data_IF_539298336056
#
_entry.id   IF_539298336056
#
_cell.length_a   1.000
_cell.length_b   1.000
_cell.length_c   1.000
_cell.angle_alpha   90.00
_cell.angle_beta   90.00
_cell.angle_gamma   90.00
#
_symmetry.space_group_name_H-M   'P 1'
#
loop_
_entity.id
_entity.type
_entity.pdbx_description
1 polymer ?
#
# COMPACT_ATOMS: atom_id res chain seq x y z
N UNK A 1 23.71 34.15 -6.64
CA UNK A 1 22.46 35.33 -6.81
C UNK A 1 21.07 34.99 -6.77
N UNK A 2 20.57 35.79 -5.49
CA UNK A 2 18.51 35.25 -5.34
C UNK A 2 18.56 36.22 -6.64
N UNK A 3 18.29 35.33 -7.91
CA UNK A 3 17.72 35.47 -9.32
C UNK A 3 16.71 35.22 -8.98
N UNK A 4 15.56 36.20 -9.06
CA UNK A 4 13.59 35.90 -8.52
C UNK A 4 13.23 35.94 -9.75
N UNK A 5 13.53 34.69 -10.69
CA UNK A 5 12.91 34.07 -11.60
C UNK A 5 11.67 33.40 -11.07
N UNK A 6 10.57 34.24 -11.64
CA UNK A 6 9.18 33.72 -12.00
C UNK A 6 8.27 32.65 -12.81
N UNK A 7 9.22 32.15 -14.04
CA UNK A 7 9.00 32.33 -15.57
C UNK A 7 9.80 31.69 -16.26
N UNK A 8 9.76 30.65 -16.36
CA UNK A 8 10.93 29.59 -17.27
C UNK A 8 10.26 29.43 -18.91
N UNK A 9 8.62 29.95 -19.42
CA UNK A 9 8.67 30.19 -20.79
C UNK A 9 9.61 30.16 -21.54
N UNK A 10 9.39 29.66 -22.66
CA UNK A 10 10.53 29.22 -23.58
C UNK A 10 11.69 27.80 -23.67
N UNK A 11 11.50 27.08 -22.12
CA UNK A 11 12.51 26.06 -21.94
C UNK A 11 12.15 24.92 -22.72
N UNK A 12 10.87 25.21 -23.12
CA UNK A 12 10.13 23.98 -24.09
C UNK A 12 10.77 23.77 -25.00
N UNK A 13 11.69 24.92 -25.86
CA UNK A 13 12.34 24.48 -26.69
C UNK A 13 13.91 24.16 -27.04
N UNK A 14 14.43 23.96 -25.41
CA UNK A 14 15.33 22.80 -25.44
C UNK A 14 15.22 21.60 -25.06
N UNK A 15 14.85 21.08 -26.09
CA UNK A 15 14.13 19.57 -26.43
C UNK A 15 15.31 18.73 -26.43
N UNK A 16 17.13 19.12 -26.28
CA UNK A 16 17.84 18.31 -25.81
C UNK A 16 18.49 18.53 -24.17
N UNK A 17 17.48 18.97 -23.84
CA UNK A 17 18.32 19.69 -21.97
C UNK A 17 18.15 18.13 -21.59
N UNK A 18 19.49 17.73 -20.76
CA UNK A 18 19.58 16.63 -20.20
C UNK A 18 19.78 17.13 -18.48
N UNK A 19 19.81 18.55 -18.29
CA UNK A 19 20.01 19.00 -16.27
C UNK A 19 18.88 20.24 -16.90
N UNK A 20 18.46 20.86 -15.80
CA UNK A 20 17.75 21.62 -15.70
C UNK A 20 18.08 22.09 -13.39
N UNK A 21 18.46 23.08 -13.59
CA UNK A 21 18.79 23.86 -12.22
C UNK A 21 18.25 25.13 -11.91
N UNK A 22 16.84 25.13 -11.15
CA UNK A 22 15.95 26.40 -10.95
C UNK A 22 15.17 26.48 -9.63
N UNK A 23 16.24 26.01 -8.69
CA UNK A 23 16.28 25.79 -7.24
C UNK A 23 16.14 27.74 -6.99
N UNK A 24 15.65 27.74 -5.34
CA UNK A 24 15.71 29.31 -4.66
C UNK A 24 14.97 30.42 -5.88
N UNK A 25 13.86 30.01 -6.51
CA UNK A 25 13.14 31.16 -7.38
C UNK A 25 11.58 31.01 -7.14
N UNK A 26 11.07 31.90 -7.77
CA UNK A 26 9.42 32.08 -7.61
C UNK A 26 8.50 31.63 -8.76
N UNK A 27 8.87 30.45 -9.21
CA UNK A 27 8.28 29.95 -9.55
C UNK A 27 6.83 29.19 -9.09
N UNK A 28 5.59 29.47 -9.68
CA UNK A 28 4.87 29.07 -9.59
C UNK A 28 4.16 27.78 -10.34
N UNK A 29 4.49 27.29 -11.44
CA UNK A 29 4.72 26.64 -12.62
C UNK A 29 6.07 26.27 -13.01
N UNK A 30 5.61 24.94 -13.44
CA UNK A 30 6.93 24.59 -14.12
C UNK A 30 6.74 23.52 -15.16
N UNK A 31 6.39 23.36 -16.64
CA UNK A 31 6.38 22.61 -17.83
C UNK A 31 7.57 22.16 -18.14
N UNK A 32 8.11 20.62 -18.34
CA UNK A 32 9.15 20.41 -18.39
C UNK A 32 8.79 19.13 -19.39
N UNK A 33 7.22 19.11 -19.73
CA UNK A 33 6.70 17.64 -20.90
C UNK A 33 7.63 17.44 -21.87
N UNK A 34 7.77 18.52 -22.63
CA UNK A 34 8.84 18.19 -23.72
C UNK A 34 10.34 17.76 -23.24
N UNK A 35 10.70 18.27 -22.49
CA UNK A 35 12.39 18.13 -21.90
C UNK A 35 12.29 16.91 -21.82
N UNK A 36 12.35 15.66 -22.73
CA UNK A 36 12.65 14.14 -22.56
C UNK A 36 13.43 13.36 -22.54
N UNK A 37 14.76 14.48 -22.59
CA UNK A 37 16.08 13.74 -22.48
C UNK A 37 16.58 14.19 -20.99
N UNK A 38 15.49 15.18 -20.10
CA UNK A 38 16.33 15.16 -18.93
C UNK A 38 16.46 13.83 -18.22
N UNK A 39 17.86 13.97 -17.69
CA UNK A 39 18.53 12.83 -16.17
C UNK A 39 18.19 13.71 -14.65
N UNK A 40 18.75 14.83 -14.91
CA UNK A 40 18.37 15.88 -13.66
C UNK A 40 18.14 16.49 -13.91
N UNK A 41 16.46 16.64 -13.04
CA UNK A 41 15.84 17.97 -12.84
C UNK A 41 16.00 18.94 -11.11
N UNK A 42 16.45 19.61 -10.81
CA UNK A 42 16.26 20.34 -9.37
C UNK A 42 15.92 21.73 -9.64
N UNK A 43 14.18 22.09 -8.93
CA UNK A 43 13.36 22.63 -8.70
C UNK A 43 12.77 23.03 -7.80
N UNK A 44 13.74 22.74 -6.10
CA UNK A 44 13.71 22.69 -4.68
C UNK A 44 13.60 24.52 -4.82
N UNK A 45 12.59 24.40 -3.20
CA UNK A 45 12.48 26.04 -2.69
C UNK A 45 12.20 27.30 -4.02
N UNK A 46 10.95 26.59 -4.03
CA UNK A 46 9.85 27.25 -5.25
C UNK A 46 8.60 27.33 -4.56
N UNK A 47 7.64 27.89 -5.19
CA UNK A 47 6.49 27.46 -5.13
C UNK A 47 5.25 26.85 -5.88
N UNK A 48 5.62 25.63 -6.22
CA UNK A 48 4.98 24.68 -7.58
C UNK A 48 4.26 24.21 -6.22
N UNK A 49 2.83 23.89 -7.38
CA UNK A 49 1.40 23.37 -6.70
C UNK A 49 1.72 22.11 -7.42
N UNK A 50 2.16 21.56 -8.12
CA UNK A 50 2.11 20.39 -9.02
C UNK A 50 3.36 20.50 -9.70
N UNK A 51 3.86 19.22 -10.52
CA UNK A 51 4.92 18.89 -10.99
C UNK A 51 4.74 17.54 -11.77
N UNK A 52 4.74 17.98 -13.29
CA UNK A 52 4.57 16.36 -13.91
C UNK A 52 5.64 16.17 -14.57
N UNK A 53 6.59 14.71 -14.23
CA UNK A 53 7.42 14.16 -14.65
C UNK A 53 7.67 13.05 -15.66
N UNK A 54 5.81 12.49 -16.20
CA UNK A 54 5.46 11.82 -16.11
C UNK A 54 6.48 11.38 -18.10
N UNK A 55 6.61 12.10 -18.26
CA UNK A 55 7.64 12.01 -20.14
C UNK A 55 9.37 12.08 -19.68
N UNK A 56 9.59 12.64 -18.06
CA UNK A 56 11.06 12.73 -17.64
C UNK A 56 11.30 11.57 -17.72
N UNK A 57 11.22 10.03 -18.37
CA UNK A 57 11.70 8.71 -17.80
C UNK A 57 13.16 8.51 -18.20
N UNK A 58 13.59 9.12 -18.31
CA UNK A 58 15.03 9.30 -18.28
C UNK A 58 15.75 9.85 -17.05
N UNK A 59 15.08 10.41 -16.05
CA UNK A 59 15.69 10.92 -14.65
C UNK A 59 16.15 9.91 -13.84
N UNK A 60 17.50 10.15 -13.54
CA UNK A 60 18.07 9.79 -12.09
C UNK A 60 18.38 10.31 -11.18
N UNK A 61 17.77 11.93 -11.17
CA UNK A 61 18.08 12.77 -10.07
C UNK A 61 16.62 13.34 -10.11
N UNK A 62 15.65 13.74 -9.15
CA UNK A 62 15.05 14.36 -8.96
C UNK A 62 15.30 15.19 -7.57
N UNK A 63 14.89 16.76 -7.41
CA UNK A 63 14.81 17.52 -6.39
C UNK A 63 13.84 18.29 -6.40
N UNK A 64 12.82 18.53 -5.52
CA UNK A 64 11.58 19.50 -5.66
C UNK A 64 11.20 19.46 -4.34
N UNK A 65 12.04 19.19 -3.86
CA UNK A 65 12.12 20.00 -1.82
C UNK A 65 11.87 21.69 -1.69
N UNK A 66 11.00 21.57 -0.54
CA UNK A 66 10.49 22.81 -0.23
C UNK A 66 9.39 23.87 -1.45
N UNK A 67 8.50 22.99 -1.66
CA UNK A 67 7.22 23.52 -2.98
C UNK A 67 6.11 23.15 -1.96
N UNK A 68 4.80 23.27 -3.06
CA UNK A 68 3.59 23.50 -2.43
C UNK A 68 2.95 22.00 -2.58
N UNK A 69 3.58 20.49 -3.39
CA UNK A 69 3.11 20.00 -4.14
C UNK A 69 2.25 19.40 -2.43
N UNK A 70 1.23 18.83 -3.70
CA UNK A 70 0.06 18.26 -2.67
C UNK A 70 -0.19 16.57 -2.68
N UNK A 71 0.54 16.21 -4.55
CA UNK A 71 0.91 14.58 -5.02
C UNK A 71 2.30 14.83 -6.05
N UNK A 72 3.10 13.90 -6.18
CA UNK A 72 4.02 13.55 -6.99
C UNK A 72 4.16 12.44 -7.49
N UNK A 73 3.57 11.72 -8.64
CA UNK A 73 3.95 10.20 -9.55
C UNK A 73 5.29 10.21 -10.12
N UNK A 74 6.16 9.01 -9.57
CA UNK A 74 7.23 9.07 -10.10
C UNK A 74 7.09 7.50 -10.53
N UNK A 75 6.00 6.62 -10.44
CA UNK A 75 6.15 5.50 -10.95
C UNK A 75 6.52 4.93 -12.25
N UNK A 76 6.58 5.74 -13.53
CA UNK A 76 7.37 5.59 -14.76
C UNK A 76 8.41 5.99 -15.06
N UNK A 77 9.25 6.62 -13.56
CA UNK A 77 10.71 7.36 -13.94
C UNK A 77 11.67 5.86 -12.87
N UNK A 78 11.64 5.15 -13.52
CA UNK A 78 11.96 3.89 -13.04
C UNK A 78 14.10 3.98 -12.79
N UNK A 79 14.31 4.97 -13.26
CA UNK A 79 15.51 5.37 -13.36
C UNK A 79 16.52 6.02 -12.44
N UNK A 80 15.13 6.66 -11.22
CA UNK A 80 15.69 7.27 -10.35
C UNK A 80 16.42 6.60 -9.14
N UNK A 81 18.17 7.32 -8.61
CA UNK A 81 18.61 6.72 -8.02
C UNK A 81 18.33 7.64 -6.96
N UNK A 82 17.97 8.83 -6.92
CA UNK A 82 17.65 10.25 -5.95
C UNK A 82 16.39 10.70 -6.45
N UNK A 83 15.40 11.11 -4.88
CA UNK A 83 14.75 11.63 -4.92
C UNK A 83 14.76 12.33 -3.44
N UNK A 84 14.22 13.61 -3.81
CA UNK A 84 14.31 14.61 -2.29
C UNK A 84 12.84 15.53 -2.86
N UNK A 85 11.76 15.29 -2.26
CA UNK A 85 10.35 15.78 -2.19
C UNK A 85 10.05 15.81 -0.64
N UNK A 86 11.11 16.39 -0.32
CA UNK A 86 10.64 17.12 1.24
C UNK A 86 10.17 18.62 1.17
N UNK A 87 10.13 18.80 2.54
CA UNK A 87 9.39 20.17 2.95
C UNK A 87 8.16 20.64 1.66
N UNK A 88 7.03 20.04 1.61
CA UNK A 88 5.69 19.85 0.66
C UNK A 88 4.48 19.36 1.58
N UNK A 89 3.67 19.04 0.35
CA UNK A 89 2.27 18.70 1.42
C UNK A 89 1.81 17.46 0.55
N UNK A 90 2.57 16.50 0.23
CA UNK A 90 2.39 15.14 -0.13
C UNK A 90 1.54 14.27 1.37
N UNK A 91 0.29 13.96 0.46
CA UNK A 91 -0.21 13.15 1.37
C UNK A 91 0.20 11.20 1.09
N UNK A 92 0.91 11.00 -0.20
CA UNK A 92 1.36 9.69 -0.58
C UNK A 92 2.07 10.09 -1.20
N UNK A 93 3.21 8.94 -0.59
CA UNK A 93 3.87 8.79 -1.96
C UNK A 93 4.06 6.60 -2.15
N UNK A 94 4.34 6.80 -3.51
CA UNK A 94 4.59 5.94 -4.52
C UNK A 94 6.02 5.62 -5.16
N UNK A 95 6.75 4.84 -4.67
CA UNK A 95 7.98 4.46 -5.10
C UNK A 95 8.35 3.16 -5.12
N UNK A 96 7.51 1.94 -5.66
CA UNK A 96 7.51 0.86 -5.70
C UNK A 96 7.81 0.45 -7.33
N UNK A 97 7.92 1.27 -8.13
CA UNK A 97 8.78 0.82 -9.20
C UNK A 97 9.83 1.77 -9.49
N UNK A 98 10.31 2.16 -8.41
CA UNK A 98 11.57 3.25 -8.21
C UNK A 98 13.10 2.17 -8.06
N UNK A 99 13.20 1.12 -8.70
CA UNK A 99 14.22 0.22 -8.32
C UNK A 99 15.20 -0.14 -8.39
N UNK A 100 16.20 1.78 -8.97
CA UNK A 100 17.26 2.03 -8.88
C UNK A 100 17.53 2.95 -7.68
N UNK A 101 16.55 3.17 -6.88
CA UNK A 101 16.59 4.85 -5.74
C UNK A 101 17.33 3.80 -4.61
N UNK A 102 18.54 4.86 -4.00
CA UNK A 102 19.59 4.44 -3.29
C UNK A 102 19.28 5.52 -2.47
N UNK A 103 18.70 6.80 -2.92
CA UNK A 103 18.66 7.79 -1.67
C UNK A 103 16.92 8.75 -1.69
N UNK A 104 16.26 8.45 -0.78
CA UNK A 104 14.86 8.92 -0.24
C UNK A 104 14.44 10.00 0.43
N UNK A 105 14.42 11.42 -0.01
CA UNK A 105 13.54 12.53 1.18
C UNK A 105 12.63 13.06 1.06
N UNK A 106 11.94 12.62 1.91
CA UNK A 106 10.35 12.90 1.90
C UNK A 106 9.97 13.34 3.33
N UNK A 107 11.11 13.86 4.12
CA UNK A 107 10.24 14.42 5.53
C UNK A 107 9.47 15.58 4.83
N UNK A 108 9.08 16.73 6.57
CA UNK A 108 7.97 17.11 6.35
C UNK A 108 7.21 17.60 5.24
N UNK A 109 6.14 16.44 5.45
CA UNK A 109 5.12 16.15 4.44
C UNK A 109 3.78 16.37 5.73
N UNK A 110 2.86 15.64 4.71
CA UNK A 110 1.40 15.36 5.50
C UNK A 110 0.93 13.96 4.93
N UNK A 111 2.48 12.73 4.78
CA UNK A 111 1.95 11.34 4.42
C UNK A 111 1.13 10.70 5.33
N UNK A 112 0.12 9.79 4.79
CA UNK A 112 -0.68 8.96 5.39
C UNK A 112 -0.23 7.60 4.99
N UNK A 113 0.46 7.41 3.54
CA UNK A 113 0.69 6.47 3.53
C UNK A 113 1.87 6.64 2.52
N UNK A 114 2.80 5.45 2.74
CA UNK A 114 4.42 5.52 1.75
C UNK A 114 4.77 4.43 1.71
N UNK A 115 4.75 4.09 0.07
CA UNK A 115 5.24 2.37 -0.62
C UNK A 115 6.61 2.30 -0.87
N UNK A 116 7.63 1.61 -0.29
CA UNK A 116 8.86 1.72 -0.81
C UNK A 116 9.06 0.54 -1.31
N UNK A 117 8.81 -0.77 -1.42
CA UNK A 117 8.49 -1.63 -1.46
C UNK A 117 9.01 -2.09 -3.41
N UNK A 118 10.23 -1.55 -3.44
CA UNK A 118 10.40 -1.57 -5.02
C UNK A 118 11.84 -2.57 -5.03
N UNK A 119 11.83 -3.86 -4.25
CA UNK A 119 12.46 -5.35 -4.38
C UNK A 119 13.93 -4.96 -3.89
N UNK A 120 14.34 -3.61 -3.57
CA UNK A 120 15.89 -2.86 -3.31
C UNK A 120 15.88 -2.34 -2.38
N UNK A 121 15.09 -2.67 -1.14
CA UNK A 121 15.57 -1.84 0.26
C UNK A 121 17.09 -2.06 0.60
N UNK A 122 17.79 -2.53 0.47
CA UNK A 122 19.07 -2.87 1.16
C UNK A 122 20.26 -2.10 -0.01
N UNK A 123 19.12 -1.48 -1.18
CA UNK A 123 20.36 -0.27 -1.98
C UNK A 123 20.23 1.17 -1.71
N UNK A 124 19.03 1.07 -0.76
CA UNK A 124 18.45 2.00 -0.03
C UNK A 124 19.26 3.00 0.97
N UNK A 125 20.46 3.68 0.76
CA UNK A 125 21.15 3.89 1.72
C UNK A 125 21.07 4.81 2.66
N UNK A 126 20.04 5.42 2.25
CA UNK A 126 19.88 7.03 2.95
C UNK A 126 18.55 7.42 2.52
N UNK A 127 17.50 7.16 3.66
CA UNK A 127 15.89 7.09 3.83
C UNK A 127 15.53 8.05 4.93
N UNK A 128 15.02 9.22 4.81
CA UNK A 128 14.20 10.16 5.67
C UNK A 128 13.05 10.82 5.38
N UNK A 129 12.55 10.44 6.78
CA UNK A 129 10.56 10.79 6.26
C UNK A 129 10.27 10.95 7.79
N UNK A 130 11.08 11.52 8.19
CA UNK A 130 10.96 12.31 9.36
C UNK A 130 9.48 13.67 9.49
N UNK A 131 8.97 13.82 10.69
CA UNK A 131 8.10 15.17 9.96
C UNK A 131 6.93 14.50 9.33
N UNK A 132 6.30 13.47 9.59
CA UNK A 132 4.94 13.37 8.57
C UNK A 132 4.06 12.76 9.97
N UNK A 133 3.35 13.86 10.36
CA UNK A 133 2.58 13.51 11.95
C UNK A 133 1.51 11.78 11.47
N UNK A 134 0.84 12.29 10.66
CA UNK A 134 -0.10 10.88 10.31
C UNK A 134 0.74 9.40 9.36
N UNK A 135 1.49 9.35 9.45
CA UNK A 135 2.39 8.14 8.57
C UNK A 135 2.91 7.12 9.96
N UNK A 136 1.78 6.46 10.26
CA UNK A 136 1.96 5.54 11.33
C UNK A 136 2.58 3.71 10.53
N UNK A 137 2.86 4.08 9.67
CA UNK A 137 3.06 2.85 8.49
C UNK A 137 3.72 3.22 7.60
N UNK A 138 5.17 2.42 6.83
CA UNK A 138 5.74 2.04 6.03
C UNK A 138 6.07 0.97 5.53
N UNK A 139 5.15 0.71 4.06
CA UNK A 139 5.56 -0.46 3.29
C UNK A 139 6.83 -0.59 2.69
N UNK A 140 7.39 -2.04 2.91
CA UNK A 140 8.83 -2.00 2.58
C UNK A 140 8.94 -3.85 2.56
N UNK A 141 9.96 -3.95 1.89
CA UNK A 141 10.15 -5.04 1.48
C UNK A 141 10.78 -5.98 2.41
N UNK A 142 11.52 -5.74 3.46
CA UNK A 142 12.03 -6.41 4.82
C UNK A 142 11.75 -5.29 5.71
N UNK A 143 10.81 -5.54 6.83
CA UNK A 143 10.45 -4.62 7.54
C UNK A 143 11.56 -4.88 9.42
N UNK A 144 12.32 -6.27 8.81
CA UNK A 144 13.29 -6.73 9.61
C UNK A 144 14.44 -5.50 9.38
N UNK A 145 15.12 -5.38 8.31
CA UNK A 145 16.31 -4.96 7.65
C UNK A 145 16.01 -3.34 7.57
N UNK A 146 14.80 -3.11 7.81
CA UNK A 146 13.95 -1.74 7.69
C UNK A 146 14.48 -0.78 9.11
N UNK A 147 14.13 -1.83 9.69
CA UNK A 147 13.99 -1.60 11.15
C UNK A 147 15.34 -1.44 11.98
N UNK A 148 16.19 -2.35 11.40
CA UNK A 148 17.31 -1.72 11.72
C UNK A 148 18.41 -0.79 11.28
N UNK A 149 18.21 -0.72 9.87
CA UNK A 149 18.76 0.04 9.00
C UNK A 149 18.39 1.68 9.21
N UNK A 150 16.98 1.60 8.78
CA UNK A 150 16.49 3.52 8.57
C UNK A 150 15.84 4.10 10.05
N UNK A 151 16.33 4.79 10.58
CA UNK A 151 16.07 5.24 11.67
C UNK A 151 15.61 6.83 11.77
N UNK A 152 16.17 7.27 10.73
CA UNK A 152 15.26 8.92 10.41
C UNK A 152 13.62 8.38 9.90
N UNK A 153 12.75 7.97 11.21
CA UNK A 153 11.60 8.31 10.79
C UNK A 153 10.68 8.65 12.08
N UNK A 154 9.42 8.68 12.25
CA UNK A 154 8.84 9.28 13.20
C UNK A 154 8.74 8.36 14.24
N UNK A 155 9.33 8.48 15.72
CA UNK A 155 8.53 7.06 16.87
C UNK A 155 7.62 6.77 16.86
N UNK A 156 6.20 6.55 16.16
CA UNK A 156 5.10 6.25 16.37
C UNK A 156 5.00 5.57 14.78
N UNK A 157 6.22 6.05 13.99
CA UNK A 157 5.93 4.91 12.43
C UNK A 157 6.51 3.46 12.63
N UNK A 158 6.23 3.22 11.91
CA UNK A 158 6.55 0.96 12.09
C UNK A 158 6.97 0.84 10.48
N UNK A 159 7.81 -0.12 10.29
CA UNK A 159 7.96 -1.03 8.74
C UNK A 159 7.32 -1.84 8.83
N UNK A 160 6.26 -2.21 7.67
CA UNK A 160 5.43 -3.59 7.27
C UNK A 160 5.60 -3.91 6.07
N UNK A 161 5.47 -5.21 5.87
CA UNK A 161 5.36 -5.74 4.60
C UNK A 161 3.98 -5.27 3.71
N UNK A 162 3.08 -5.00 4.82
CA UNK A 162 1.75 -4.77 4.41
C UNK A 162 0.84 -3.69 5.24
N UNK A 163 0.89 -2.38 5.24
CA UNK A 163 0.20 -1.48 5.82
C UNK A 163 -0.88 -1.68 5.82
N UNK A 164 -1.91 -1.72 4.61
CA UNK A 164 -3.35 -2.21 4.55
C UNK A 164 -3.43 -3.52 4.85
N UNK A 165 -3.39 -4.17 6.10
CA UNK A 165 -4.21 -5.50 6.59
C UNK A 165 -5.88 -5.60 6.07
N UNK A 166 -6.20 -6.77 5.70
CA UNK A 166 -7.43 -7.13 5.09
C UNK A 166 -7.47 -7.93 6.08
N UNK A 167 -8.65 -7.70 6.79
CA UNK A 167 -8.92 -8.77 7.74
C UNK A 167 -10.11 -10.06 7.01
N UNK A 168 -10.47 -11.18 7.73
CA UNK A 168 -11.00 -12.10 7.21
C UNK A 168 -10.42 -13.19 7.29
N UNK A 169 -11.49 -14.03 6.98
CA UNK A 169 -10.81 -15.66 7.42
C UNK A 169 -9.71 -16.24 6.48
N UNK A 170 -8.39 -16.42 7.29
CA UNK A 170 -7.33 -16.69 6.45
C UNK A 170 -7.51 -18.62 6.34
N UNK A 171 -7.93 -19.13 6.44
CA UNK A 171 -8.30 -20.87 6.39
C UNK A 171 -8.60 -21.18 5.21
N UNK A 172 -7.75 -21.36 4.44
CA UNK A 172 -8.43 -22.35 3.53
C UNK A 172 -9.17 -23.34 2.91
N UNK A 173 -9.27 -23.74 4.12
CA UNK A 173 -10.49 -24.74 4.71
C UNK A 173 -11.38 -24.49 4.98
N UNK A 174 -12.05 -23.42 4.98
CA UNK A 174 -13.16 -22.19 5.11
C UNK A 174 -13.97 -22.15 4.31
N UNK A 175 -15.37 -22.39 4.72
CA UNK A 175 -16.08 -22.07 3.47
C UNK A 175 -16.34 -20.49 3.51
N UNK A 176 -16.00 -20.31 4.26
CA UNK A 176 -15.54 -18.15 3.90
C UNK A 176 -14.12 -17.87 3.74
N UNK A 177 -13.17 -18.83 3.65
CA UNK A 177 -12.28 -18.40 3.16
C UNK A 177 -11.99 -17.14 2.17
N UNK A 178 -10.91 -15.96 2.69
CA UNK A 178 -10.75 -14.85 2.04
C UNK A 178 -9.46 -15.23 1.55
N UNK A 179 -8.98 -15.03 -0.25
CA UNK A 179 -7.53 -14.95 -0.25
C UNK A 179 -6.55 -13.59 -0.68
N UNK A 180 -7.29 -12.73 -0.20
CA UNK A 180 -6.99 -11.54 0.02
C UNK A 180 -6.95 -10.89 1.57
N UNK A 181 -7.17 -11.28 2.46
CA UNK A 181 -7.02 -11.16 3.93
C UNK A 181 -5.59 -11.63 4.33
N UNK A 182 -5.12 -10.47 5.11
CA UNK A 182 -3.71 -10.84 5.67
C UNK A 182 -3.68 -10.91 7.46
N UNK A 183 -5.19 -10.47 7.78
CA UNK A 183 -5.20 -10.94 9.10
C UNK A 183 -6.39 -11.53 9.60
N UNK A 184 -6.88 -12.64 10.00
CA UNK A 184 -7.38 -13.47 10.50
C UNK A 184 -8.54 -12.83 11.54
N UNK A 185 -9.92 -12.67 11.03
CA UNK A 185 -10.41 -11.76 12.40
C UNK A 185 -11.51 -12.90 13.16
N UNK A 186 -11.41 -14.45 13.29
CA UNK A 186 -11.67 -15.40 13.65
C UNK A 186 -13.19 -15.50 12.80
N UNK A 187 -13.37 -14.96 12.18
CA UNK A 187 -14.65 -15.15 11.29
C UNK A 187 -14.96 -16.76 10.30
N UNK A 188 -13.63 -17.31 10.27
CA UNK A 188 -13.80 -18.60 9.67
C UNK A 188 -15.07 -19.32 9.60
N UNK A 189 -15.36 -19.73 8.78
CA UNK A 189 -17.11 -20.77 8.84
C UNK A 189 -16.85 -22.30 8.27
N UNK A 190 -16.63 -23.24 9.06
CA UNK A 190 -16.66 -24.07 8.50
C UNK A 190 -17.85 -25.20 8.34
N UNK A 191 -17.92 -25.53 7.22
CA UNK A 191 -19.06 -26.72 6.78
C UNK A 191 -19.19 -28.24 7.73
N UNK A 192 -19.56 -28.48 8.64
CA UNK A 192 -19.99 -29.85 9.27
C UNK A 192 -20.79 -30.36 8.59
N UNK A 193 -21.23 -31.18 7.90
CA UNK A 193 -22.34 -31.93 7.37
C UNK A 193 -22.71 -33.13 8.45
N UNK A 194 -24.13 -33.31 8.56
CA UNK A 194 -24.81 -34.20 9.44
C UNK A 194 -26.23 -33.97 9.92
N UNK A 195 -27.21 -34.20 10.14
CA UNK A 195 -28.49 -34.02 10.76
C UNK A 195 -28.55 -32.49 11.89
N UNK A 196 -29.15 -31.43 11.09
CA UNK A 196 -29.53 -30.34 12.22
C UNK A 196 -30.88 -30.40 12.41
N UNK A 197 -31.52 -31.29 12.26
CA UNK A 197 -33.35 -31.45 13.06
C UNK A 197 -32.69 -31.88 14.57
N UNK A 198 -33.02 -30.89 15.17
CA UNK A 198 -32.99 -31.28 16.77
C UNK A 198 -33.79 -32.26 17.46
N UNK A 199 -34.82 -32.79 16.63
CA UNK A 199 -36.14 -34.03 17.28
C UNK A 199 -35.73 -34.95 16.53
N UNK A 200 -34.36 -35.31 15.82
CA UNK A 200 -33.80 -36.63 14.91
C UNK A 200 -33.13 -37.26 16.20
N UNK A 201 -33.13 -38.87 16.13
CA UNK A 201 -32.44 -39.65 16.96
C UNK A 201 -30.87 -39.33 16.57
N UNK A 202 -30.31 -38.94 15.29
CA UNK A 202 -29.15 -39.05 15.28
C UNK A 202 -28.78 -37.05 14.91
N UNK A 203 -29.22 -36.46 15.99
CA UNK A 203 -29.27 -35.14 15.68
C UNK A 203 -27.81 -34.88 16.00
N UNK A 204 -26.82 -33.88 15.51
CA UNK A 204 -25.59 -33.50 15.70
C UNK A 204 -25.68 -31.87 15.92
N UNK A 205 -25.39 -31.62 17.26
CA UNK A 205 -25.64 -30.06 17.33
C UNK A 205 -24.23 -29.15 17.08
N UNK A 206 -23.16 -30.09 16.63
CA UNK A 206 -22.21 -29.27 15.58
C UNK A 206 -22.19 -29.45 14.07
N UNK A 207 -23.36 -30.09 13.60
CA UNK A 207 -23.60 -29.95 11.83
C UNK A 207 -24.30 -28.90 11.82
N UNK A 208 -23.58 -27.80 10.68
CA UNK A 208 -23.53 -26.71 10.03
C UNK A 208 -24.74 -26.93 8.74
N UNK A 209 -24.80 -27.45 8.28
CA UNK A 209 -25.11 -28.39 6.73
C UNK A 209 -25.55 -29.16 6.75
N UNK A 210 -27.14 -29.52 6.87
CA UNK A 210 -28.26 -30.95 6.89
C UNK A 210 -27.94 -31.49 5.55
N UNK A 211 -27.01 -33.21 5.71
CA UNK A 211 -26.44 -33.93 4.72
C UNK A 211 -27.64 -34.96 3.92
N UNK A 212 -28.82 -34.74 4.82
CA UNK A 212 -30.07 -35.65 4.45
C UNK A 212 -29.69 -36.58 5.31
N UNK A 213 -29.23 -37.24 6.75
CA UNK A 213 -28.91 -38.25 7.47
C UNK A 213 -29.95 -38.35 8.37
N UNK A 214 -30.80 -37.33 8.96
CA UNK A 214 -31.79 -37.47 9.80
C UNK A 214 -32.78 -38.62 9.95
N UNK A 215 -32.36 -38.98 10.93
CA UNK A 215 -33.22 -40.13 11.28
C UNK A 215 -34.68 -40.10 12.28
N UNK A 216 -35.53 -39.49 11.58
CA UNK A 216 -36.76 -39.48 12.04
C UNK A 216 -37.43 -40.26 13.82
N UNK A 217 -37.72 -39.95 14.51
CA UNK A 217 -38.26 -40.70 15.73
C UNK A 217 -39.44 -41.04 15.04
N UNK A 218 -39.89 -41.97 15.54
CA UNK A 218 -41.05 -42.96 15.10
C UNK A 218 -41.49 -42.95 16.48
N UNK A 219 -42.73 -42.05 16.46
CA UNK A 219 -43.78 -42.84 18.16
C UNK A 219 -44.59 -44.03 17.98
N UNK A 220 -44.61 -45.07 18.95
CA UNK A 220 -45.81 -46.12 18.56
C UNK A 220 -45.16 -47.08 19.65
N UNK A 221 -46.45 -47.98 19.95
CA UNK A 221 -46.00 -49.33 20.70
C UNK A 221 -45.24 -50.36 19.90
N UNK A 222 -44.14 -50.72 20.40
CA UNK A 222 -42.71 -51.22 20.58
C UNK A 222 -43.51 -52.60 21.06
N UNK A 223 -44.14 -53.14 21.85
CA UNK A 223 -44.55 -54.37 21.75
C UNK A 223 -45.38 -55.21 21.05
N UNK A 224 -44.80 -55.86 20.14
CA UNK A 224 -45.08 -56.89 19.45
C UNK A 224 -46.77 -57.52 19.42
N UNK A 225 -47.26 -57.84 21.03
CA UNK A 225 -48.18 -58.50 22.10
C UNK A 225 -49.39 -57.74 21.57
N UNK A 226 -49.14 -56.16 21.52
CA UNK A 226 -50.25 -55.30 21.40
C UNK A 226 -50.73 -54.61 20.35
N UNK A 227 -52.07 -54.84 20.35
CA UNK A 227 -52.94 -54.45 19.20
C UNK A 227 -52.79 -53.22 18.08
N UNK A 228 -51.93 -51.96 18.53
CA UNK A 228 -51.38 -51.25 18.23
C UNK A 228 -49.63 -51.05 18.04
N UNK A 229 -49.36 -52.09 17.79
CA UNK A 229 -47.48 -52.09 17.44
C UNK A 229 -47.43 -51.75 16.36
N UNK A 230 -46.66 -50.82 16.46
CA UNK A 230 -45.75 -50.13 15.21
C UNK A 230 -44.47 -51.00 14.48
N UNK A 231 -43.93 -51.16 13.87
CA UNK A 231 -43.22 -52.31 13.41
C UNK A 231 -42.24 -51.07 12.36
N UNK A 232 -42.15 -49.53 12.33
CA UNK A 232 -41.93 -48.85 11.06
C UNK A 232 -40.45 -48.42 12.27
#
# INVERSE_FOLDING_TARGET
SNDTISDLTGIEDFVALTYLACEMNQLTSLDVTVNTALTVLVCAHNQLTSLDVSTNTALTSLNCEGNQLTSLDVTVNTALTFLACSDNQLTSLDVSNNTALNQLWCYTNQLTSLDVRNGNNTALTHFHATNNPNLYCIDVDDPVYSTANWTNIDFWSSFSSNCNPISGCTDSLAFNYNPLATIDDSSCIYIIPGCTDSTALNYNSSATLDDGSCIATVYGCIDSTMLNYNSS
#
